data_IF_403200732509
#
_entry.id   IF_403200732509
#
_cell.length_a   1.000
_cell.length_b   1.000
_cell.length_c   1.000
_cell.angle_alpha   90.00
_cell.angle_beta   90.00
_cell.angle_gamma   90.00
#
_symmetry.space_group_name_H-M   'P 1'
#
loop_
_entity.id
_entity.type
_entity.pdbx_description
1 polymer ?
#
# COMPACT_ATOMS: atom_id res chain seq x y z
N UNK A 1 1.13 15.89 -7.82
CA UNK A 1 1.59 14.54 -7.00
C UNK A 1 2.97 13.75 -7.90
N UNK A 2 3.27 13.60 -9.02
CA UNK A 2 4.25 13.29 -9.59
C UNK A 2 5.24 13.78 -8.57
N UNK A 3 6.47 13.46 -8.57
CA UNK A 3 7.75 14.10 -8.12
C UNK A 3 7.75 13.95 -6.43
N UNK A 4 6.76 13.56 -6.13
CA UNK A 4 6.36 13.73 -3.92
C UNK A 4 6.31 12.09 -3.48
N UNK A 5 6.23 11.13 -4.29
CA UNK A 5 6.18 10.37 -4.49
C UNK A 5 6.91 9.63 -2.84
N UNK A 6 8.35 10.01 -3.21
CA UNK A 6 9.34 9.97 -1.88
C UNK A 6 8.90 10.22 -0.77
N UNK A 7 7.43 11.01 -0.79
CA UNK A 7 7.12 11.91 0.62
C UNK A 7 6.18 10.84 1.19
N UNK A 8 6.84 10.35 2.69
CA UNK A 8 5.56 8.93 2.94
C UNK A 8 4.57 9.22 3.29
N UNK A 9 3.59 10.48 3.76
CA UNK A 9 2.62 10.39 3.26
C UNK A 9 2.09 10.67 2.30
N UNK A 10 2.42 11.26 1.56
CA UNK A 10 2.36 11.33 -0.39
C UNK A 10 2.80 9.50 -0.89
N UNK A 11 3.26 9.00 -0.59
CA UNK A 11 3.43 7.14 -1.21
C UNK A 11 2.18 6.49 -0.31
N UNK A 12 2.05 6.88 0.77
CA UNK A 12 1.27 6.14 1.88
C UNK A 12 -0.25 6.53 1.05
N UNK A 13 -0.93 8.08 0.47
CA UNK A 13 -1.77 7.89 0.34
C UNK A 13 -2.18 7.58 -1.05
N UNK A 14 -1.01 7.71 -2.24
CA UNK A 14 -0.92 6.85 -3.42
C UNK A 14 -1.48 5.46 -3.41
N UNK A 15 -0.72 4.82 -2.38
CA UNK A 15 -0.66 3.57 -2.68
C UNK A 15 -1.82 3.05 -1.59
N UNK A 16 -2.40 3.51 -1.20
CA UNK A 16 -3.04 2.61 0.54
C UNK A 16 -4.73 3.37 -0.16
N UNK A 17 -5.27 4.32 -1.32
CA UNK A 17 -6.22 4.55 -1.52
C UNK A 17 -6.60 3.53 -2.84
N UNK A 18 -7.41 2.64 -2.53
CA UNK A 18 -8.03 1.44 -3.61
C UNK A 18 -8.56 2.41 -4.85
N UNK A 19 -8.90 3.50 -4.59
CA UNK A 19 -9.38 4.51 -5.97
C UNK A 19 -8.40 4.69 -6.96
N UNK A 20 -7.26 4.87 -6.18
CA UNK A 20 -6.07 4.74 -7.32
C UNK A 20 -5.15 3.96 -7.48
N UNK A 21 -5.06 2.99 -6.46
CA UNK A 21 -4.19 1.72 -6.84
C UNK A 21 -4.83 0.70 -7.34
N UNK A 22 -6.07 0.93 -8.07
CA UNK A 22 -6.57 -0.11 -9.03
C UNK A 22 -7.12 0.52 -10.43
N UNK A 23 -6.47 1.68 -10.52
CA UNK A 23 -6.72 2.39 -11.80
C UNK A 23 -5.41 1.22 -12.72
N UNK A 24 -6.03 2.00 -14.34
CA UNK A 24 -5.47 1.33 -14.60
C UNK A 24 -3.84 1.78 -15.38
N UNK A 25 -3.57 3.28 -15.36
CA UNK A 25 -2.70 3.94 -14.87
C UNK A 25 -2.10 3.97 -13.60
N UNK A 26 -1.97 2.76 -12.93
CA UNK A 26 -1.55 3.06 -11.18
C UNK A 26 0.24 2.39 -11.64
N UNK A 27 0.87 3.15 -11.19
CA UNK A 27 2.33 2.68 -11.52
C UNK A 27 3.14 2.63 -9.58
N UNK A 28 3.26 1.59 -9.66
CA UNK A 28 4.18 0.93 -8.62
C UNK A 28 5.71 1.04 -8.87
N UNK A 29 5.90 2.04 -8.77
CA UNK A 29 7.37 3.02 -9.38
C UNK A 29 8.08 2.56 -8.07
N UNK A 30 9.30 2.55 -8.48
CA UNK A 30 10.65 2.38 -7.52
C UNK A 30 10.60 3.75 -6.45
N UNK A 31 10.14 5.06 -6.89
CA UNK A 31 10.05 6.17 -5.81
C UNK A 31 8.77 5.84 -5.14
N UNK A 32 7.77 5.21 -5.14
CA UNK A 32 6.64 4.72 -4.65
C UNK A 32 6.84 3.81 -3.54
N UNK A 33 7.38 2.89 -3.93
CA UNK A 33 8.12 1.16 -3.07
C UNK A 33 8.89 2.03 -1.82
N UNK A 34 9.85 3.15 -2.18
CA UNK A 34 10.74 3.79 -1.55
C UNK A 34 9.87 4.51 -0.34
N UNK A 35 8.71 4.90 -0.80
CA UNK A 35 8.03 6.18 0.07
C UNK A 35 7.37 5.64 0.74
N UNK A 36 6.77 4.02 0.50
CA UNK A 36 6.13 3.41 1.24
C UNK A 36 6.93 2.49 2.61
N UNK A 37 8.31 1.96 2.28
CA UNK A 37 9.19 1.62 2.94
C UNK A 37 9.36 2.81 4.52
N UNK A 38 9.86 3.92 3.61
CA UNK A 38 10.23 5.03 5.04
C UNK A 38 8.51 5.24 5.69
N UNK A 39 7.65 5.44 4.95
CA UNK A 39 6.43 5.41 5.88
C UNK A 39 5.88 4.05 7.02
N UNK A 40 6.33 3.17 6.32
CA UNK A 40 6.51 1.87 7.41
C UNK A 40 7.25 2.39 8.49
N UNK A 41 8.27 2.12 8.25
CA UNK A 41 9.57 2.41 9.36
C UNK A 41 9.66 4.02 10.52
N UNK A 42 8.45 4.95 9.48
CA UNK A 42 7.89 6.16 10.64
C UNK A 42 7.14 5.48 11.61
N UNK A 43 6.06 4.56 11.05
CA UNK A 43 5.00 4.41 11.94
C UNK A 43 4.91 3.41 12.54
N UNK A 44 5.67 2.21 12.14
CA UNK A 44 5.93 1.27 12.96
C UNK A 44 7.30 1.06 13.36
N UNK A 45 7.39 0.95 15.19
CA UNK A 45 8.98 1.37 15.49
C UNK A 45 9.36 -0.55 15.75
N UNK A 46 8.66 -1.23 15.26
CA UNK A 46 9.09 -2.70 15.62
C UNK A 46 9.15 -3.40 14.28
N UNK A 47 10.64 -3.97 14.37
CA UNK A 47 11.30 -4.47 12.96
C UNK A 47 10.22 -5.79 12.25
N UNK A 48 9.89 -6.77 13.12
CA UNK A 48 8.84 -7.94 12.94
C UNK A 48 7.82 -7.19 12.24
N UNK A 49 7.18 -6.28 13.07
CA UNK A 49 6.16 -5.65 12.69
C UNK A 49 5.87 -4.79 11.18
N UNK A 50 7.28 -4.17 11.13
CA UNK A 50 7.61 -3.57 9.65
C UNK A 50 7.32 -4.81 8.56
N UNK A 51 7.99 -5.72 8.72
CA UNK A 51 8.57 -6.74 7.74
C UNK A 51 6.92 -7.89 7.72
N UNK A 52 6.15 -7.68 8.57
CA UNK A 52 4.76 -8.11 8.47
C UNK A 52 3.93 -7.27 7.35
N UNK A 53 3.69 -6.03 7.94
CA UNK A 53 3.35 -4.84 7.34
C UNK A 53 3.36 -4.67 5.70
N UNK A 54 4.96 -4.56 5.52
CA UNK A 54 5.46 -4.63 4.39
C UNK A 54 4.73 -6.01 3.46
N UNK A 55 4.82 -7.16 3.94
CA UNK A 55 4.62 -8.23 3.54
C UNK A 55 2.67 -8.24 2.95
N UNK A 56 2.28 -7.69 4.09
CA UNK A 56 0.60 -7.61 3.92
C UNK A 56 0.24 -6.58 2.94
N UNK A 57 0.95 -5.23 2.91
CA UNK A 57 0.59 -4.27 1.62
C UNK A 57 1.14 -4.91 0.31
N UNK A 58 2.70 -6.20 -0.03
CA UNK A 58 2.49 -6.70 -1.03
C UNK A 58 1.51 -7.52 -1.49
N UNK A 59 0.87 -8.56 -0.88
CA UNK A 59 0.01 -9.07 -0.78
C UNK A 59 -1.60 -9.04 -1.44
N UNK A 60 -1.64 -7.45 -0.84
CA UNK A 60 -2.93 -6.47 -1.50
C UNK A 60 -3.48 -6.33 -2.81
N UNK A 61 -2.09 -6.32 -3.16
CA UNK A 61 -2.44 -6.55 -5.45
C UNK A 61 -2.89 -7.81 -5.54
N UNK A 62 -3.10 -8.98 -4.72
CA UNK A 62 -3.30 -10.05 -5.30
C UNK A 62 -4.50 -10.92 -4.15
N UNK A 63 -5.09 -10.05 -3.47
CA UNK A 63 -6.60 -9.78 -2.60
C UNK A 63 -7.16 -9.74 -3.34
N UNK A 64 -7.44 -10.69 -4.47
CA UNK A 64 -9.36 -10.62 -5.21
C UNK A 64 -10.29 -11.15 -4.23
N UNK A 65 -11.23 -9.88 -3.81
CA UNK A 65 -12.12 -10.14 -3.36
C UNK A 65 -12.38 -10.80 -1.79
N UNK A 66 -13.32 -9.83 -1.01
CA UNK A 66 -13.96 -9.60 0.13
C UNK A 66 -13.20 -8.85 1.30
N UNK A 67 -12.93 -7.51 0.92
CA UNK A 67 -12.61 -6.32 1.35
C UNK A 67 -13.77 -6.29 2.34
N UNK A 68 -14.06 -7.49 3.39
CA UNK A 68 -14.92 -7.60 4.58
C UNK A 68 -16.28 -7.88 4.10
N UNK A 69 -16.60 -8.17 3.28
CA UNK A 69 -17.75 -8.60 2.61
C UNK A 69 -17.58 -10.15 2.67
N UNK A 70 -18.63 -10.64 3.94
CA UNK A 70 -19.21 -11.77 3.66
C UNK A 70 -19.97 -12.20 2.08
N UNK A 71 -18.75 -12.86 1.51
CA UNK A 71 -19.32 -13.73 -0.16
C UNK A 71 -20.73 -14.98 0.49
N UNK A 72 -21.04 -15.27 1.70
CA UNK A 72 -22.31 -15.56 2.18
C UNK A 72 -23.51 -14.83 1.63
N UNK A 73 -23.92 -15.20 0.51
CA UNK A 73 -25.19 -14.83 -0.54
C UNK A 73 -25.73 -15.35 -1.34
N UNK A 74 -26.36 -16.65 -1.28
CA UNK A 74 -26.92 -17.44 -2.17
C UNK A 74 -25.94 -18.20 -3.65
#
# INVERSE_FOLDING_TARGET
WSGQLHRPLHAAAYSLNSCIRFLLNFKKDREVEYGILDCIEVLVSDYKEQEVTHMSNNKYDTSFGTMGRDTTMR
#
